data_IF_288647168931
#
_entry.id   IF_288647168931
#
_cell.length_a   1.000
_cell.length_b   1.000
_cell.length_c   1.000
_cell.angle_alpha   90.00
_cell.angle_beta   90.00
_cell.angle_gamma   90.00
#
_symmetry.space_group_name_H-M   'P 1'
#
loop_
_entity.id
_entity.type
_entity.pdbx_description
1 polymer ?
#
# COMPACT_ATOMS: atom_id res chain seq x y z
N UNK A 1 -2.90 -11.15 -13.99
CA UNK A 1 -2.09 -10.39 -13.64
C UNK A 1 -1.86 -8.97 -14.49
N UNK A 2 -2.66 -7.62 -13.54
CA UNK A 2 -2.38 -6.71 -14.37
C UNK A 2 -1.35 -6.20 -15.50
N UNK A 3 -1.43 -5.39 -16.67
CA UNK A 3 -0.82 -5.62 -17.69
C UNK A 3 0.20 -4.35 -17.40
N UNK A 4 -0.03 -3.26 -16.60
CA UNK A 4 1.04 -2.51 -16.02
C UNK A 4 2.69 -2.65 -15.83
N UNK A 5 1.80 -3.91 -15.09
CA UNK A 5 3.02 -4.97 -14.52
C UNK A 5 4.09 -5.25 -15.31
N UNK A 6 3.65 -5.77 -16.89
CA UNK A 6 4.13 -6.24 -17.51
C UNK A 6 4.88 -5.14 -18.52
N UNK A 7 4.20 -4.14 -19.05
CA UNK A 7 4.91 -2.91 -19.46
C UNK A 7 6.23 -2.44 -18.75
N UNK A 8 5.52 -2.36 -17.23
CA UNK A 8 6.53 -1.88 -16.86
C UNK A 8 8.05 -2.59 -16.43
N UNK A 9 7.92 -3.67 -16.74
CA UNK A 9 8.61 -4.70 -16.65
C UNK A 9 9.63 -4.86 -17.75
N UNK A 10 9.28 -4.66 -18.60
CA UNK A 10 9.85 -4.31 -19.86
C UNK A 10 10.58 -3.40 -20.33
N UNK A 11 10.17 -2.18 -19.90
CA UNK A 11 10.58 -0.80 -19.65
C UNK A 11 11.68 -0.86 -19.09
N UNK A 12 11.57 -1.54 -17.61
CA UNK A 12 12.93 -1.47 -17.04
C UNK A 12 14.17 -2.32 -17.25
N UNK A 13 13.73 -3.40 -18.00
CA UNK A 13 14.88 -4.13 -18.61
C UNK A 13 15.23 -3.16 -20.01
N UNK A 14 14.56 -2.34 -20.90
CA UNK A 14 15.11 -1.89 -21.42
C UNK A 14 16.07 -1.17 -21.23
N UNK A 15 15.42 -0.04 -19.90
CA UNK A 15 16.73 1.13 -19.22
C UNK A 15 17.46 0.53 -18.42
N UNK A 16 17.12 -0.57 -17.88
CA UNK A 16 18.60 -1.23 -17.53
C UNK A 16 19.59 -1.82 -17.66
N UNK A 17 19.24 -2.46 -19.29
CA UNK A 17 20.05 -3.49 -19.80
C UNK A 17 20.19 -3.26 -21.30
N UNK A 18 19.34 -1.94 -21.72
CA UNK A 18 19.40 -1.91 -23.05
C UNK A 18 18.47 -2.26 -24.35
N UNK A 19 18.14 -1.59 -25.03
CA UNK A 19 17.31 -2.39 -26.09
C UNK A 19 17.53 -3.79 -26.73
N UNK A 20 18.83 -4.17 -26.86
CA UNK A 20 18.90 -5.24 -27.37
C UNK A 20 19.06 -6.51 -26.37
N UNK A 21 18.85 -6.11 -25.05
CA UNK A 21 18.60 -7.07 -23.87
C UNK A 21 17.02 -7.37 -24.11
N UNK A 22 16.03 -5.80 -24.35
CA UNK A 22 14.75 -6.18 -24.52
C UNK A 22 14.51 -7.16 -25.78
N UNK A 23 15.00 -6.84 -27.04
CA UNK A 23 14.83 -7.43 -27.83
C UNK A 23 15.46 -9.40 -27.96
N UNK A 24 15.95 -9.59 -27.38
CA UNK A 24 16.82 -10.87 -26.94
C UNK A 24 15.55 -11.74 -25.99
N UNK A 25 15.35 -10.69 -25.20
CA UNK A 25 14.15 -11.37 -23.77
C UNK A 25 12.76 -11.39 -24.76
N UNK A 26 12.13 -10.63 -25.65
CA UNK A 26 11.01 -11.16 -26.42
C UNK A 26 11.16 -12.19 -27.36
N UNK A 27 11.83 -12.50 -27.93
CA UNK A 27 12.21 -13.09 -29.00
C UNK A 27 12.96 -14.46 -27.94
N UNK A 28 12.83 -14.61 -26.93
CA UNK A 28 12.89 -15.63 -26.05
C UNK A 28 11.83 -16.24 -25.44
N UNK A 29 10.65 -15.51 -25.28
CA UNK A 29 9.65 -16.00 -24.60
C UNK A 29 8.53 -15.80 -25.91
N UNK A 30 8.83 -15.67 -27.18
CA UNK A 30 8.30 -16.13 -28.26
C UNK A 30 6.89 -14.09 -28.56
N UNK A 31 7.72 -13.39 -28.06
CA UNK A 31 6.66 -11.91 -28.40
C UNK A 31 6.89 -11.07 -29.27
N UNK A 32 6.42 -10.78 -29.92
CA UNK A 32 6.15 -9.79 -31.35
C UNK A 32 5.91 -8.47 -30.84
N UNK A 33 6.14 -7.38 -31.76
CA UNK A 33 5.68 -6.01 -31.42
C UNK A 33 3.99 -5.83 -31.76
N UNK A 34 3.61 -7.35 -32.04
CA UNK A 34 1.89 -7.11 -32.40
C UNK A 34 1.08 -7.72 -30.59
N UNK A 35 2.18 -8.61 -30.12
CA UNK A 35 1.42 -9.25 -29.17
C UNK A 35 2.25 -8.58 -27.63
N UNK A 36 2.80 -7.32 -27.91
CA UNK A 36 3.66 -6.63 -27.09
C UNK A 36 2.41 -6.46 -25.79
N UNK A 37 2.91 -6.50 -24.81
CA UNK A 37 2.52 -5.98 -22.78
C UNK A 37 1.07 -4.83 -23.30
N UNK A 38 0.00 -4.77 -22.88
CA UNK A 38 -1.00 -3.44 -22.68
C UNK A 38 -1.28 -3.19 -21.21
N UNK A 39 -1.20 -2.41 -20.86
CA UNK A 39 -1.15 -1.72 -19.60
C UNK A 39 -2.52 -2.03 -19.07
N UNK A 40 -3.73 -1.95 -20.12
CA UNK A 40 -5.00 -2.07 -19.56
C UNK A 40 -5.69 -3.22 -19.62
N UNK A 41 -4.82 -4.35 -19.80
CA UNK A 41 -5.16 -5.53 -19.82
C UNK A 41 -4.89 -6.62 -18.46
N UNK A 42 -5.31 -7.58 -18.70
CA UNK A 42 -5.04 -8.81 -17.59
C UNK A 42 -4.49 -9.88 -18.31
N UNK A 43 -3.40 -10.51 -17.87
CA UNK A 43 -2.28 -11.23 -18.45
C UNK A 43 -2.09 -12.74 -17.47
N UNK A 44 -1.98 -14.07 -17.63
CA UNK A 44 -1.34 -15.08 -17.01
C UNK A 44 -0.33 -14.50 -16.50
N UNK A 45 -0.11 -14.88 -14.93
CA UNK A 45 0.72 -15.05 -13.87
C UNK A 45 1.95 -15.58 -14.30
N UNK A 46 1.93 -16.92 -15.23
CA UNK A 46 2.81 -17.76 -15.90
C UNK A 46 3.81 -17.28 -16.26
N UNK A 47 2.94 -16.40 -17.52
CA UNK A 47 3.93 -15.79 -18.61
C UNK A 47 4.55 -14.34 -18.18
N UNK A 48 4.59 -13.66 -17.04
CA UNK A 48 5.36 -12.96 -16.06
C UNK A 48 6.33 -13.34 -15.74
N UNK A 49 6.33 -14.66 -15.05
CA UNK A 49 7.01 -15.46 -14.37
C UNK A 49 8.37 -16.77 -15.32
N UNK A 50 7.62 -17.12 -16.69
CA UNK A 50 8.72 -16.76 -17.63
C UNK A 50 9.41 -16.23 -18.39
N UNK A 51 8.95 -15.05 -18.52
CA UNK A 51 9.99 -13.93 -18.37
C UNK A 51 10.60 -13.46 -17.75
N UNK A 52 10.62 -13.58 -15.94
CA UNK A 52 11.76 -13.15 -15.00
C UNK A 52 12.23 -13.96 -15.57
N UNK A 53 11.95 -15.67 -15.64
CA UNK A 53 13.31 -16.96 -15.65
C UNK A 53 13.97 -16.65 -17.02
N UNK A 54 13.30 -16.11 -18.22
CA UNK A 54 14.07 -15.97 -18.94
C UNK A 54 14.84 -14.64 -19.04
N UNK A 55 14.56 -13.76 -18.38
CA UNK A 55 15.42 -12.50 -18.46
C UNK A 55 16.62 -12.53 -17.31
N UNK A 56 16.58 -13.45 -16.11
CA UNK A 56 17.37 -13.86 -15.41
C UNK A 56 18.93 -14.88 -16.12
N UNK A 57 18.41 -15.30 -16.84
CA UNK A 57 19.11 -16.47 -17.85
C UNK A 57 20.01 -15.73 -19.02
N UNK A 58 19.29 -14.38 -19.28
CA UNK A 58 19.95 -13.58 -20.28
C UNK A 58 21.30 -12.30 -19.70
N UNK A 59 20.40 -12.11 -18.21
CA UNK A 59 21.26 -11.09 -17.29
C UNK A 59 22.44 -11.80 -16.32
N UNK A 60 22.13 -12.86 -16.40
CA UNK A 60 23.25 -13.36 -14.86
C UNK A 60 22.24 -13.37 -13.66
N UNK A 61 21.80 -12.37 -13.46
CA UNK A 61 21.13 -11.79 -12.04
C UNK A 61 20.29 -13.08 -11.77
N UNK A 62 19.73 -13.43 -10.36
CA UNK A 62 18.55 -14.15 -9.82
C UNK A 62 17.26 -13.45 -9.96
N UNK A 63 16.38 -14.28 -10.17
CA UNK A 63 15.23 -13.88 -10.58
C UNK A 63 14.51 -13.11 -9.22
N UNK A 64 15.11 -12.69 -8.15
CA UNK A 64 14.77 -12.42 -6.75
C UNK A 64 15.57 -10.83 -7.24
N UNK A 65 16.41 -10.60 -7.72
CA UNK A 65 17.31 -9.34 -7.49
C UNK A 65 16.40 -9.09 -8.78
N UNK A 66 16.24 -9.04 -9.78
CA UNK A 66 15.43 -8.87 -10.84
C UNK A 66 14.19 -8.38 -10.27
N UNK A 67 13.24 -8.83 -9.36
CA UNK A 67 11.97 -8.68 -9.46
C UNK A 67 12.42 -7.38 -8.20
N UNK A 68 13.38 -7.64 -7.41
CA UNK A 68 13.54 -6.71 -6.08
C UNK A 68 13.59 -5.06 -7.09
N UNK A 69 14.33 -5.36 -7.84
CA UNK A 69 14.94 -3.96 -8.98
C UNK A 69 13.92 -3.43 -9.55
N UNK A 70 12.95 -4.36 -10.36
CA UNK A 70 11.59 -3.91 -11.29
C UNK A 70 10.64 -3.80 -10.25
N UNK A 71 10.64 -4.04 -8.92
CA UNK A 71 9.70 -3.26 -7.80
C UNK A 71 9.93 -2.34 -6.99
N UNK A 72 11.08 -1.81 -7.47
CA UNK A 72 11.87 -0.10 -6.86
C UNK A 72 11.11 0.71 -8.39
N UNK A 73 12.07 0.23 -9.15
CA UNK A 73 11.55 0.84 -10.82
C UNK A 73 10.00 1.03 -10.77
N UNK A 74 9.28 -0.19 -10.61
CA UNK A 74 7.89 0.33 -10.64
C UNK A 74 7.60 1.63 -10.01
N UNK A 75 7.67 1.53 -8.64
CA UNK A 75 7.30 2.90 -8.25
C UNK A 75 7.80 4.18 -8.54
N UNK A 76 9.39 4.29 -9.15
CA UNK A 76 9.78 5.59 -9.58
C UNK A 76 9.90 5.70 -10.88
N UNK A 77 8.68 5.09 -11.51
CA UNK A 77 8.97 5.54 -13.30
C UNK A 77 7.43 6.56 -13.43
N UNK A 78 7.90 7.30 -14.29
CA UNK A 78 6.82 8.09 -14.81
C UNK A 78 5.70 7.47 -15.43
N UNK A 79 5.52 6.30 -15.69
CA UNK A 79 3.84 5.69 -16.49
C UNK A 79 3.54 5.36 -15.46
N UNK A 80 3.94 4.53 -14.40
CA UNK A 80 3.13 4.41 -12.97
C UNK A 80 3.04 5.48 -12.09
N UNK A 81 3.78 6.57 -12.08
CA UNK A 81 3.51 8.09 -11.73
C UNK A 81 1.92 8.23 -12.42
N UNK A 82 1.90 8.40 -13.72
CA UNK A 82 0.98 8.56 -14.54
C UNK A 82 -0.62 8.14 -13.46
N UNK A 83 -0.05 6.85 -13.68
CA UNK A 83 -1.46 5.40 -14.13
C UNK A 83 -2.07 5.66 -12.57
N UNK A 84 -1.62 5.88 -11.75
CA UNK A 84 -1.35 6.25 -10.02
C UNK A 84 -1.83 7.33 -9.72
N UNK A 85 -1.68 7.84 -10.30
CA UNK A 85 -1.51 9.33 -9.62
C UNK A 85 -2.78 9.37 -8.35
N UNK A 86 -3.98 9.05 -8.92
CA UNK A 86 -5.16 9.14 -8.03
C UNK A 86 -4.69 8.53 -6.72
N UNK A 87 -3.96 7.57 -6.20
CA UNK A 87 -3.20 7.61 -5.40
C UNK A 87 -2.13 8.23 -4.83
N UNK A 88 -1.01 8.20 -5.41
CA UNK A 88 0.83 8.85 -5.13
C UNK A 88 0.24 10.62 -4.97
N UNK A 89 -1.21 11.17 -5.54
CA UNK A 89 -1.34 12.47 -4.86
C UNK A 89 -2.23 12.71 -3.49
N UNK A 90 -2.61 11.50 -3.16
CA UNK A 90 -3.44 11.62 -1.85
C UNK A 90 -2.88 10.84 -0.48
N UNK A 91 -1.48 10.93 -0.86
CA UNK A 91 -0.48 10.39 0.13
C UNK A 91 0.64 10.75 0.42
N UNK A 92 1.22 11.70 1.53
CA UNK A 92 2.62 12.20 1.64
C UNK A 92 3.85 11.07 2.31
N UNK A 93 3.62 9.85 2.29
CA UNK A 93 5.16 9.40 3.08
C UNK A 93 4.78 7.92 2.27
N UNK A 94 6.11 6.66 2.44
CA UNK A 94 5.97 5.38 2.01
C UNK A 94 5.03 4.73 3.16
N UNK A 95 4.87 5.19 4.16
CA UNK A 95 3.99 4.25 5.08
C UNK A 95 2.60 4.48 4.78
N UNK A 96 2.07 5.91 4.32
CA UNK A 96 0.90 5.94 3.92
C UNK A 96 0.60 5.45 2.65
N UNK A 97 1.51 5.50 1.52
CA UNK A 97 1.00 4.71 0.23
C UNK A 97 1.11 3.46 0.66
N UNK A 98 1.93 2.28 1.48
CA UNK A 98 1.99 0.93 1.44
C UNK A 98 0.18 0.53 2.15
N UNK A 99 -0.33 1.42 3.38
CA UNK A 99 -1.40 1.40 3.63
C UNK A 99 -2.57 1.45 2.98
N UNK A 100 -2.06 2.67 1.87
CA UNK A 100 -3.93 3.35 0.64
C UNK A 100 -3.59 1.82 -0.64
N UNK A 101 -2.65 0.76 -0.38
CA UNK A 101 -2.52 -0.45 -0.97
C UNK A 101 -3.39 -1.67 -1.12
N UNK A 102 -3.56 -1.88 0.08
CA UNK A 102 -5.15 -2.44 1.19
C UNK A 102 -6.08 -2.23 0.72
N UNK A 103 -6.60 -0.77 0.14
CA UNK A 103 -7.60 -0.13 -0.13
C UNK A 103 -8.03 -0.48 -1.78
N UNK A 104 -6.97 0.09 -2.67
CA UNK A 104 -6.47 -0.40 -3.97
C UNK A 104 -6.94 -1.67 -4.45
N UNK A 105 -6.44 -3.00 -3.76
CA UNK A 105 -6.27 -4.09 -4.25
C UNK A 105 -7.24 -4.83 -3.83
N UNK A 106 -7.87 -4.58 -2.78
CA UNK A 106 -9.28 -4.78 -2.39
C UNK A 106 -10.85 -4.08 -3.61
N UNK A 107 -10.34 -3.46 -3.96
CA UNK A 107 -11.40 -2.47 -4.99
C UNK A 107 -10.85 -3.20 -6.17
N UNK A 108 -9.79 -3.78 -6.79
CA UNK A 108 -9.47 -4.32 -7.83
C UNK A 108 -9.78 -5.99 -7.79
N UNK A 109 -10.43 -6.34 -6.90
CA UNK A 109 -11.05 -7.58 -6.27
C UNK A 109 -12.23 -7.83 -6.73
N UNK A 110 -12.78 -6.43 -6.92
CA UNK A 110 -14.27 -6.09 -7.28
C UNK A 110 -14.39 -6.23 -9.06
N UNK A 111 -13.60 -5.85 -9.44
CA UNK A 111 -13.69 -5.66 -11.16
C UNK A 111 -13.70 -7.58 -11.90
N UNK A 112 -15.06 -7.05 -12.59
CA UNK A 112 -14.93 -8.59 -13.27
C UNK A 112 -13.68 -9.19 -14.37
N UNK A 113 -12.39 -8.76 -13.98
CA UNK A 113 -11.71 -9.02 -15.21
C UNK A 113 -11.07 -10.34 -14.61
N UNK A 114 -11.25 -10.66 -13.49
CA UNK A 114 -10.86 -11.87 -12.99
C UNK A 114 -9.21 -11.68 -12.32
N UNK A 115 -8.90 -10.57 -11.98
CA UNK A 115 -7.96 -10.33 -11.62
C UNK A 115 -7.60 -10.39 -9.90
N UNK A 116 -6.68 -11.37 -9.54
CA UNK A 116 -6.65 -11.62 -7.92
C UNK A 116 -5.42 -11.30 -7.63
N UNK A 117 -5.04 -9.23 -7.09
CA UNK A 117 -4.36 -9.05 -6.21
C UNK A 117 -3.81 -9.93 -5.15
N UNK A 118 -2.79 -9.60 -4.82
CA UNK A 118 -2.29 -9.48 -3.08
C UNK A 118 -2.95 -9.11 -2.48
N UNK A 119 -2.91 -10.00 -0.80
CA UNK A 119 -3.70 -9.15 0.03
C UNK A 119 -2.71 -8.52 0.67
N UNK A 120 -3.31 -7.49 1.29
CA UNK A 120 -2.07 -6.81 2.68
C UNK A 120 -3.11 -6.65 3.75
N UNK A 121 -2.00 -6.96 4.81
CA UNK A 121 -2.51 -6.61 6.03
C UNK A 121 -1.53 -6.38 6.89
N UNK A 122 -1.91 -5.54 8.17
CA UNK A 122 -1.07 -4.48 8.82
C UNK A 122 -1.35 -4.92 10.33
N UNK A 123 -0.21 -4.74 10.95
CA UNK A 123 -0.10 -5.22 12.34
C UNK A 123 0.53 -4.13 13.05
N UNK A 124 -0.02 -3.50 13.93
CA UNK A 124 0.16 -2.27 14.81
C UNK A 124 1.66 -2.91 15.99
N UNK A 125 2.45 -2.95 15.77
CA UNK A 125 3.67 -3.34 16.97
C UNK A 125 3.94 -2.24 17.96
N UNK A 126 3.82 -0.79 17.31
CA UNK A 126 4.02 0.39 18.46
C UNK A 126 3.11 1.34 17.97
N UNK A 127 3.36 2.26 19.45
CA UNK A 127 2.53 3.75 18.86
C UNK A 127 3.56 4.64 17.68
N UNK A 128 4.88 3.92 17.28
CA UNK A 128 5.80 4.77 16.32
C UNK A 128 5.14 5.04 15.34
N UNK A 129 4.47 6.23 14.57
CA UNK A 129 4.28 6.53 13.63
C UNK A 129 5.15 5.82 12.51
N UNK A 130 6.54 5.58 12.42
CA UNK A 130 7.43 5.19 11.31
C UNK A 130 7.51 3.97 11.33
N UNK A 131 6.82 3.38 12.11
CA UNK A 131 7.03 1.90 12.25
C UNK A 131 5.53 1.01 11.81
N UNK A 132 5.85 -0.11 10.99
CA UNK A 132 5.09 -0.65 10.17
C UNK A 132 5.17 -2.34 9.99
N UNK A 133 3.85 -3.21 10.64
CA UNK A 133 4.14 -4.80 10.21
C UNK A 133 3.35 -4.83 9.10
N UNK A 134 4.31 -5.21 7.77
CA UNK A 134 2.83 -5.53 6.63
C UNK A 134 2.99 -6.97 6.33
N UNK A 135 1.83 -7.62 6.33
CA UNK A 135 1.68 -8.91 6.26
C UNK A 135 1.24 -8.66 4.48
N UNK A 136 1.76 -9.76 3.29
CA UNK A 136 1.62 -9.96 2.29
C UNK A 136 1.29 -11.53 2.11
N UNK A 137 0.59 -11.53 1.63
CA UNK A 137 -0.23 -12.92 1.33
C UNK A 137 -0.74 -12.90 -0.66
N UNK A 138 -0.12 -13.91 -1.02
CA UNK A 138 -0.03 -14.01 -2.98
C UNK A 138 0.20 -15.42 -3.13
N UNK A 139 -0.87 -15.78 -4.09
CA UNK A 139 0.01 -17.26 -4.40
C UNK A 139 0.72 -16.93 -5.41
N UNK A 140 1.12 -15.48 -6.41
CA UNK A 140 2.44 -15.77 -7.22
C UNK A 140 4.21 -15.71 -6.22
N UNK A 141 3.21 -15.68 -4.93
CA UNK A 141 5.28 -15.43 -4.03
C UNK A 141 6.43 -14.80 -4.94
N UNK A 142 6.02 -13.54 -4.59
CA UNK A 142 6.65 -12.27 -5.28
C UNK A 142 7.10 -11.37 -4.29
N UNK A 143 7.23 -11.90 -3.05
CA UNK A 143 7.76 -10.94 -1.87
C UNK A 143 9.01 -10.33 -2.27
N UNK A 144 10.14 -10.55 -3.19
CA UNK A 144 10.99 -9.91 -3.92
C UNK A 144 10.55 -8.86 -4.21
N UNK A 145 9.76 -8.14 -5.27
CA UNK A 145 8.84 -7.24 -6.09
C UNK A 145 8.66 -6.67 -5.05
N UNK A 146 7.84 -7.11 -3.89
CA UNK A 146 7.07 -6.10 -2.62
C UNK A 146 8.32 -5.38 -1.83
N UNK A 147 9.25 -5.80 -1.93
CA UNK A 147 10.45 -5.57 -1.08
C UNK A 147 11.40 -4.46 -1.60
N UNK A 148 11.19 -4.50 -3.10
CA UNK A 148 11.75 -3.37 -4.33
C UNK A 148 10.66 -2.28 -4.21
N UNK A 149 9.34 -2.67 -4.26
CA UNK A 149 8.50 -1.75 -4.32
C UNK A 149 8.47 -0.58 -2.60
N UNK A 150 8.67 -1.69 -1.48
CA UNK A 150 8.48 -0.73 -0.43
C UNK A 150 9.94 0.16 -0.68
N UNK A 151 10.86 -0.61 -0.59
CA UNK A 151 12.48 0.56 -0.95
C UNK A 151 12.27 1.68 -1.85
N UNK A 152 11.59 1.23 -3.47
CA UNK A 152 10.62 2.57 -4.05
C UNK A 152 10.11 3.49 -3.72
N UNK A 153 8.89 2.95 -2.95
CA UNK A 153 8.10 4.16 -2.49
C UNK A 153 8.80 4.95 -1.53
N UNK A 154 9.75 4.19 -0.40
CA UNK A 154 10.54 5.52 0.77
C UNK A 154 11.43 6.48 -0.34
N UNK A 155 12.11 6.21 -1.69
CA UNK A 155 12.75 6.74 -2.36
C UNK A 155 11.78 8.11 -3.09
N UNK A 156 10.59 7.33 -3.16
CA UNK A 156 9.80 8.63 -4.06
C UNK A 156 9.12 9.78 -3.18
N UNK A 157 9.27 9.54 -1.71
CA UNK A 157 9.30 10.36 -0.66
C UNK A 157 10.28 10.96 -0.11
N UNK A 158 11.47 10.72 -0.11
CA UNK A 158 12.81 11.15 0.04
C UNK A 158 12.96 10.43 1.34
N UNK A 159 12.28 9.57 2.05
CA UNK A 159 12.53 9.05 2.89
C UNK A 159 13.71 7.65 2.76
N UNK A 160 14.35 7.03 3.79
CA UNK A 160 14.90 5.57 3.89
C UNK A 160 13.95 4.66 4.62
N UNK A 161 14.10 3.23 4.60
CA UNK A 161 13.41 2.28 5.10
C UNK A 161 14.38 1.33 5.49
N UNK A 162 14.41 0.86 6.80
CA UNK A 162 14.95 -0.79 7.36
C UNK A 162 13.61 -1.65 7.26
N UNK A 163 13.67 -2.69 6.51
CA UNK A 163 13.05 -3.53 6.29
C UNK A 163 13.83 -5.26 6.74
N UNK A 164 12.71 -5.74 7.58
CA UNK A 164 13.05 -7.16 8.39
C UNK A 164 12.28 -7.77 7.67
N UNK A 165 11.96 -9.13 6.80
CA UNK A 165 11.58 -9.71 6.80
C UNK A 165 11.44 -11.38 7.60
N UNK A 166 10.64 -11.15 8.38
CA UNK A 166 10.34 -12.13 9.68
C UNK A 166 10.06 -13.89 9.57
N UNK A 167 8.94 -13.90 8.04
CA UNK A 167 8.51 -14.49 7.30
C UNK A 167 8.56 -14.35 6.04
N UNK A 168 8.16 -16.12 5.69
CA UNK A 168 8.53 -15.43 3.93
C UNK A 168 7.61 -16.97 3.27
N UNK A 169 6.97 -16.92 2.92
CA UNK A 169 6.07 -17.76 1.55
C UNK A 169 6.83 -18.79 1.32
N UNK A 170 7.96 -18.15 0.52
CA UNK A 170 9.04 -19.21 -0.32
C UNK A 170 9.56 -20.00 0.80
N UNK A 171 10.24 -19.72 2.34
CA UNK A 171 10.25 -20.48 3.23
C UNK A 171 9.12 -21.53 3.64
N UNK A 172 8.04 -21.17 3.65
CA UNK A 172 6.73 -22.90 4.13
C UNK A 172 5.66 -21.38 4.88
N UNK A 173 6.35 -20.29 5.23
CA UNK A 173 5.06 -19.08 5.78
C UNK A 173 3.46 -19.47 5.70
N UNK A 174 2.79 -19.27 5.92
CA UNK A 174 1.63 -19.06 5.30
C UNK A 174 1.50 -17.43 4.24
N UNK A 175 2.20 -16.18 4.80
CA UNK A 175 2.55 -14.96 4.29
C UNK A 175 3.81 -14.28 4.60
N UNK A 176 4.15 -13.72 4.27
CA UNK A 176 5.05 -12.96 4.18
C UNK A 176 4.87 -12.14 5.25
N UNK A 177 5.84 -11.95 6.31
CA UNK A 177 5.81 -10.72 7.37
C UNK A 177 7.15 -10.00 7.26
N UNK A 178 7.14 -8.70 7.15
CA UNK A 178 8.00 -7.55 6.94
C UNK A 178 7.30 -6.26 7.83
N UNK A 179 8.43 -6.41 8.80
CA UNK A 179 9.20 -5.48 9.70
C UNK A 179 9.36 -3.98 9.50
N UNK A 180 8.79 -2.78 8.74
CA UNK A 180 9.19 -1.52 8.14
C UNK A 180 9.61 -0.59 9.72
N UNK A 181 10.84 0.02 9.34
CA UNK A 181 10.94 1.13 10.03
C UNK A 181 11.54 2.16 8.76
N UNK A 182 10.46 3.38 8.66
CA UNK A 182 10.84 4.46 8.20
C UNK A 182 11.64 5.63 9.11
N UNK A 183 12.47 6.49 8.12
CA UNK A 183 12.97 7.79 8.25
C UNK A 183 12.64 8.66 7.84
N UNK A 184 12.14 9.66 7.98
CA UNK A 184 12.01 10.98 7.23
C UNK A 184 13.40 11.52 6.55
N UNK A 185 13.11 12.38 5.75
CA UNK A 185 14.21 13.00 5.49
C UNK A 185 15.18 13.97 6.60
N UNK A 186 15.82 13.95 6.00
CA UNK A 186 17.13 14.76 7.38
C UNK A 186 16.38 16.32 7.67
N UNK A 187 15.96 17.24 6.45
CA UNK A 187 15.69 18.01 6.80
C UNK A 187 14.16 18.47 7.29
N UNK A 188 13.52 17.05 7.25
CA UNK A 188 12.66 16.95 7.71
C UNK A 188 12.94 16.73 9.78
N UNK A 189 14.00 16.60 9.95
CA UNK A 189 14.59 16.59 11.33
C UNK A 189 14.96 18.07 11.75
N UNK A 190 14.72 18.86 10.80
CA UNK A 190 15.01 20.32 11.04
C UNK A 190 13.81 21.21 11.15
N UNK A 191 12.50 20.58 10.77
CA UNK A 191 11.01 21.02 11.26
C UNK A 191 11.15 21.62 12.62
N UNK A 192 10.37 22.58 12.71
CA UNK A 192 10.55 23.58 14.28
C UNK A 192 9.75 22.42 15.08
N UNK A 193 10.88 22.52 15.92
CA UNK A 193 10.16 21.56 17.08
C UNK A 193 8.82 22.65 17.51
N UNK A 194 7.99 21.34 17.28
CA UNK A 194 6.51 21.02 17.32
C UNK A 194 5.98 22.56 18.69
N UNK A 195 5.25 23.20 18.80
CA UNK A 195 4.82 23.66 19.95
C UNK A 195 4.01 23.50 20.97
N UNK A 196 4.70 23.50 22.27
CA UNK A 196 3.66 22.73 23.33
C UNK A 196 2.28 22.56 22.52
N UNK A 197 1.89 23.55 22.33
CA UNK A 197 0.25 23.25 21.96
C UNK A 197 -0.17 22.75 20.55
N UNK A 198 1.03 22.57 20.19
CA UNK A 198 0.72 21.44 18.58
C UNK A 198 0.83 19.92 19.08
N UNK A 199 1.90 19.73 19.77
CA UNK A 199 2.15 18.23 20.20
C UNK A 199 1.05 17.99 21.63
N UNK A 200 0.50 19.18 22.17
CA UNK A 200 -0.89 18.59 22.96
C UNK A 200 -1.82 18.52 22.08
N UNK A 201 -2.33 19.04 21.00
CA UNK A 201 -3.40 18.80 20.11
C UNK A 201 -3.01 17.50 19.57
N UNK A 202 -1.81 17.19 19.01
CA UNK A 202 -2.07 15.59 18.44
C UNK A 202 -1.83 14.87 19.34
N UNK A 203 -1.63 14.86 20.93
CA UNK A 203 -2.06 13.80 21.59
C UNK A 203 -3.35 13.64 22.29
N UNK A 204 -4.14 14.94 22.36
CA UNK A 204 -5.65 14.63 21.89
C UNK A 204 -6.34 14.12 20.90
N UNK A 205 -5.77 14.27 19.82
CA UNK A 205 -6.14 13.93 18.51
C UNK A 205 -6.05 12.13 18.52
N UNK A 206 -4.75 11.12 19.50
CA UNK A 206 -4.35 10.65 19.13
C UNK A 206 -5.15 9.59 19.81
N UNK A 207 -5.66 10.27 21.44
CA UNK A 207 -6.12 9.78 22.48
C UNK A 207 -7.85 9.46 21.88
N UNK A 208 -8.74 10.77 20.90
CA UNK A 208 -9.32 10.17 20.49
C UNK A 208 -9.86 9.13 19.41
N UNK A 209 -8.99 9.10 18.51
CA UNK A 209 -8.01 8.10 18.01
C UNK A 209 -8.47 6.93 18.66
N UNK A 210 -7.82 6.68 19.38
CA UNK A 210 -7.74 5.10 20.05
C UNK A 210 -9.27 4.95 20.87
N UNK A 211 -9.77 5.67 21.30
CA UNK A 211 -11.45 5.62 21.97
C UNK A 211 -12.33 5.34 20.63
N UNK A 212 -12.09 6.40 19.91
CA UNK A 212 -13.17 5.62 18.71
C UNK A 212 -12.48 4.38 17.87
N UNK A 213 -11.33 4.12 17.98
CA UNK A 213 -11.37 2.96 17.56
C UNK A 213 -11.27 1.54 18.13
N UNK A 214 -12.10 1.86 19.89
CA UNK A 214 -11.85 0.82 21.08
C UNK A 214 -13.81 0.79 20.84
N UNK A 215 -14.52 1.92 20.39
CA UNK A 215 -16.20 1.88 20.13
C UNK A 215 -16.59 1.52 19.12
N UNK A 216 -15.88 1.61 17.82
CA UNK A 216 -16.06 0.61 16.03
C UNK A 216 -16.49 -0.39 16.59
N UNK A 217 -17.39 -0.77 15.79
CA UNK A 217 -17.80 -2.54 15.73
C UNK A 217 -17.13 -3.22 14.65
N UNK A 218 -16.63 -4.72 15.01
CA UNK A 218 -15.88 -5.52 13.61
C UNK A 218 -16.90 -5.61 12.69
N UNK A 219 -18.19 -5.90 12.48
CA UNK A 219 -19.38 -6.08 11.34
C UNK A 219 -20.68 -4.84 11.79
N UNK A 220 -21.24 -4.78 10.41
CA UNK A 220 -22.45 -3.83 10.47
C UNK A 220 -21.76 -2.29 10.34
N UNK A 221 -21.01 -1.73 10.88
CA UNK A 221 -20.19 -0.50 10.63
C UNK A 221 -21.35 0.45 11.93
N UNK A 222 -20.63 1.64 12.00
CA UNK A 222 -21.65 2.82 13.00
C UNK A 222 -21.41 3.86 11.58
N UNK A 223 -22.83 4.93 12.31
CA UNK A 223 -22.90 6.16 11.70
C UNK A 223 -21.64 7.00 12.27
N UNK A 224 -21.24 8.28 11.88
CA UNK A 224 -21.04 9.13 12.43
C UNK A 224 -22.08 9.57 13.68
N UNK A 225 -23.11 9.52 13.56
CA UNK A 225 -24.08 10.03 14.62
C UNK A 225 -24.06 9.09 15.34
N UNK A 226 -24.24 7.81 15.49
CA UNK A 226 -24.12 7.05 16.33
C UNK A 226 -22.74 6.73 16.88
N UNK A 227 -21.78 7.31 16.40
CA UNK A 227 -20.43 6.99 17.03
C UNK A 227 -20.65 8.29 17.91
N UNK A 228 -20.79 9.51 17.28
CA UNK A 228 -21.09 11.04 18.14
C UNK A 228 -21.79 10.57 19.64
N UNK A 229 -22.98 9.88 19.64
CA UNK A 229 -24.05 9.56 20.73
C UNK A 229 -23.19 8.55 21.68
N UNK A 230 -22.49 7.72 21.34
CA UNK A 230 -21.74 6.70 21.93
C UNK A 230 -20.68 7.32 23.00
N UNK A 231 -19.57 8.34 22.35
CA UNK A 231 -18.56 9.08 22.90
C UNK A 231 -19.26 10.18 23.69
N UNK A 232 -20.50 10.75 23.47
CA UNK A 232 -21.40 11.67 24.68
C UNK A 232 -21.75 10.62 25.83
N UNK A 233 -22.30 9.29 25.51
CA UNK A 233 -22.57 8.58 26.99
C UNK A 233 -21.19 8.21 27.70
N UNK A 234 -20.16 8.35 27.03
CA UNK A 234 -18.82 8.00 27.56
C UNK A 234 -18.26 9.12 28.48
N UNK A 235 -18.69 10.09 28.48
CA UNK A 235 -18.10 11.64 28.79
C UNK A 235 -17.25 11.96 28.11
N UNK A 236 -17.17 11.89 27.16
CA UNK A 236 -15.98 12.72 25.68
C UNK A 236 -16.57 13.77 25.49
N UNK A 237 -15.62 15.18 25.29
CA UNK A 237 -16.25 16.38 25.84
C UNK A 237 -16.69 16.80 24.70
N UNK A 238 -17.40 17.49 24.48
CA UNK A 238 -18.57 17.86 23.45
C UNK A 238 -17.54 18.61 21.84
N UNK A 239 -16.36 18.88 22.43
CA UNK A 239 -15.45 20.14 21.37
C UNK A 239 -14.79 18.73 20.27
N UNK A 240 -14.59 17.55 21.39
CA UNK A 240 -13.83 16.59 20.77
C UNK A 240 -15.27 15.64 20.46
N UNK A 241 -16.53 15.34 20.51
CA UNK A 241 -17.72 14.91 19.58
C UNK A 241 -18.07 15.82 18.48
N UNK A 242 -17.19 17.06 18.36
CA UNK A 242 -17.59 17.57 16.91
C UNK A 242 -17.59 16.86 15.43
N UNK A 243 -18.58 16.79 14.55
CA UNK A 243 -18.37 16.09 13.20
C UNK A 243 -17.22 16.16 12.44
N UNK A 244 -16.47 17.58 12.64
CA UNK A 244 -15.36 17.99 11.62
C UNK A 244 -14.06 16.87 12.59
N UNK A 245 -14.36 16.77 13.95
CA UNK A 245 -13.07 16.27 14.43
C UNK A 245 -12.82 14.72 14.76
N UNK A 246 -14.06 13.96 14.67
CA UNK A 246 -14.23 12.87 14.57
C UNK A 246 -14.30 12.46 13.22
N UNK A 247 -14.57 12.98 12.10
CA UNK A 247 -14.23 12.97 10.55
C UNK A 247 -12.84 12.68 10.57
N UNK A 248 -11.96 13.54 11.24
CA UNK A 248 -10.19 14.15 11.32
C UNK A 248 -9.85 12.58 11.96
N UNK A 249 -10.52 11.95 13.03
CA UNK A 249 -9.52 10.95 13.70
C UNK A 249 -10.62 9.91 13.07
N UNK A 250 -11.56 9.78 12.25
CA UNK A 250 -11.61 8.48 11.34
C UNK A 250 -10.94 8.31 10.12
N UNK A 251 -10.60 9.51 9.04
CA UNK A 251 -9.70 9.55 8.34
C UNK A 251 -8.30 8.92 8.95
N UNK A 252 -7.88 9.67 9.96
CA UNK A 252 -6.43 9.27 10.31
C UNK A 252 -6.68 7.79 10.54
N UNK A 253 -7.72 6.77 11.06
CA UNK A 253 -7.78 5.37 11.36
C UNK A 253 -8.07 4.89 10.12
N UNK A 254 -8.55 5.06 9.33
CA UNK A 254 -8.55 4.66 7.60
C UNK A 254 -7.42 4.49 7.00
N UNK A 255 -6.43 6.20 6.83
CA UNK A 255 -5.11 6.23 6.48
C UNK A 255 -3.85 4.72 7.14
N UNK A 256 -4.46 4.78 8.86
CA UNK A 256 -3.83 3.30 9.23
C UNK A 256 -4.12 2.26 8.90
N UNK A 257 -4.95 2.18 7.76
CA UNK A 257 -5.83 0.41 7.82
C UNK A 257 -6.28 -0.04 8.90
N UNK A 258 -6.75 0.81 10.19
CA UNK A 258 -7.42 -0.09 11.09
C UNK A 258 -9.12 0.32 10.92
N UNK A 259 -9.77 1.24 9.85
CA UNK A 259 -11.01 1.37 10.42
C UNK A 259 -11.25 1.17 8.74
N UNK A 260 -12.40 0.59 7.96
CA UNK A 260 -13.04 0.57 6.86
C UNK A 260 -14.33 1.12 7.10
N UNK A 261 -14.77 1.85 5.95
CA UNK A 261 -16.10 2.68 5.97
C UNK A 261 -17.11 1.80 4.41
N UNK A 262 -17.91 2.15 4.27
CA UNK A 262 -18.94 2.09 3.27
C UNK A 262 -18.42 2.76 2.11
N UNK A 263 -18.21 2.08 0.71
CA UNK A 263 -17.76 2.99 -0.29
C UNK A 263 -18.44 4.33 -0.66
N UNK A 264 -17.70 5.59 -0.93
CA UNK A 264 -18.32 6.60 -1.40
C UNK A 264 -18.88 6.04 -2.70
N UNK A 265 -20.39 5.94 -2.82
CA UNK A 265 -21.36 6.38 -4.26
C UNK A 265 -21.12 8.13 -4.60
N UNK A 266 -21.09 8.57 -5.74
CA UNK A 266 -21.04 9.84 -6.43
C UNK A 266 -23.07 10.08 -5.64
N UNK A 267 -23.14 10.97 -4.87
CA UNK A 267 -23.75 11.58 -3.73
C UNK A 267 -24.15 11.24 -2.59
N UNK A 268 -23.62 10.05 -1.98
CA UNK A 268 -23.34 9.60 -0.77
C UNK A 268 -23.21 11.20 0.19
N UNK A 269 -24.35 11.01 1.14
CA UNK A 269 -24.32 11.64 2.20
C UNK A 269 -23.27 11.08 3.73
N UNK A 270 -22.55 12.03 3.58
CA UNK A 270 -21.58 12.09 5.44
C UNK A 270 -21.96 10.92 6.13
N UNK A 271 -23.53 11.69 6.50
CA UNK A 271 -24.41 11.32 7.41
C UNK A 271 -24.53 9.33 7.32
N UNK A 272 -24.40 8.92 6.50
CA UNK A 272 -25.00 7.58 5.92
C UNK A 272 -23.75 6.59 5.67
N UNK A 273 -22.87 6.59 5.75
CA UNK A 273 -21.23 6.16 5.95
C UNK A 273 -21.20 6.24 7.21
N UNK A 274 -21.06 4.35 7.14
CA UNK A 274 -20.85 3.51 7.99
C UNK A 274 -19.30 3.51 8.10
N UNK A 275 -18.73 3.30 9.37
CA UNK A 275 -17.40 2.81 10.01
C UNK A 275 -17.42 1.88 10.87
N UNK A 276 -16.44 0.97 10.58
CA UNK A 276 -15.96 -0.23 11.55
C UNK A 276 -14.78 -0.60 11.47
N UNK A 277 -14.41 -1.47 12.39
CA UNK A 277 -12.95 -1.59 12.82
C UNK A 277 -12.38 -2.55 11.57
N UNK A 278 -11.19 -2.23 10.82
CA UNK A 278 -10.88 -3.51 9.91
C UNK A 278 -10.42 -5.04 10.57
N UNK A 279 -10.51 -5.68 9.62
CA UNK A 279 -10.17 -7.28 10.49
C UNK A 279 -9.17 -7.18 9.92
N UNK A 280 -8.52 -7.68 11.93
CA UNK A 280 -7.12 -7.76 11.95
C UNK A 280 -6.52 -8.97 11.24
N UNK A 281 -5.91 -8.95 10.34
CA UNK A 281 -4.85 -10.53 9.89
C UNK A 281 -5.30 -11.52 10.62
N UNK A 282 -5.81 -12.42 11.19
CA UNK A 282 -5.60 -13.75 12.10
C UNK A 282 -4.43 -14.60 11.92
#
# INVERSE_FOLDING_TARGET
MHGLIFVTWEKYLAERFGEELLQAYRKTIGETPATAPLASRVYNDDTLLAGVHAASKLTGLTTDTLLREAGRYYLMNGLTTHRCAYILTQVRSARELLLAMRGAHSQMRRTPDKLIPPVFGYEMVSMNPNELVLIYDSPRHMCSMLWGAIEGAAERYSERVRIAERACMKRGAPACRFELCFFPPAQALALPIESPQQMARRRIQQQLANVVLAILPTSNGMTLLELRALLQLRNVSASHTRPIVLLEALTHLQHAGLVSSTANQPGDDLSHRRYWRAPTAG
#
